data_IF_080634849032
#
_entry.id   IF_080634849032
#
_cell.length_a   1.000
_cell.length_b   1.000
_cell.length_c   1.000
_cell.angle_alpha   90.00
_cell.angle_beta   90.00
_cell.angle_gamma   90.00
#
_symmetry.space_group_name_H-M   'P 1'
#
loop_
_entity.id
_entity.type
_entity.pdbx_description
1 polymer ?
#
# COMPACT_ATOMS: atom_id res chain seq x y z
N UNK A 1 -33.20 -22.15 -16.48
CA UNK A 1 -32.31 -20.99 -15.96
C UNK A 1 -31.48 -20.38 -17.58
N UNK A 2 -31.50 -19.08 -17.08
CA UNK A 2 -30.78 -17.90 -18.68
C UNK A 2 -29.75 -18.71 -18.62
N UNK A 3 -29.09 -18.83 -20.22
CA UNK A 3 -28.18 -19.11 -20.68
C UNK A 3 -26.85 -18.07 -20.07
N UNK A 4 -27.09 -16.42 -19.39
CA UNK A 4 -26.17 -15.84 -19.13
C UNK A 4 -25.54 -16.35 -17.45
N UNK A 5 -26.94 -16.92 -16.62
CA UNK A 5 -26.60 -17.20 -15.01
C UNK A 5 -25.80 -18.59 -15.11
N UNK A 6 -25.46 -19.23 -16.62
CA UNK A 6 -24.93 -20.38 -16.52
C UNK A 6 -23.21 -20.25 -16.85
N UNK A 7 -23.10 -19.18 -17.58
CA UNK A 7 -21.60 -18.27 -17.78
C UNK A 7 -21.32 -17.51 -16.67
N UNK A 8 -21.93 -17.23 -15.66
CA UNK A 8 -21.87 -16.31 -14.36
C UNK A 8 -21.11 -16.87 -14.13
N UNK A 9 -21.99 -18.43 -13.82
CA UNK A 9 -21.31 -19.39 -12.46
C UNK A 9 -20.25 -20.08 -13.06
N UNK A 10 -19.82 -20.73 -14.47
CA UNK A 10 -18.62 -20.57 -14.71
C UNK A 10 -17.61 -19.69 -14.64
N UNK A 11 -17.69 -18.83 -14.99
CA UNK A 11 -16.68 -17.72 -14.93
C UNK A 11 -16.41 -17.79 -12.93
N UNK A 12 -17.42 -17.07 -12.14
CA UNK A 12 -17.32 -17.89 -10.48
C UNK A 12 -16.60 -18.72 -10.25
N UNK A 13 -16.85 -19.98 -10.34
CA UNK A 13 -16.03 -21.55 -10.69
C UNK A 13 -14.73 -21.10 -11.05
N UNK A 14 -14.21 -20.58 -12.63
CA UNK A 14 -13.01 -20.30 -12.78
C UNK A 14 -11.81 -19.56 -12.01
N UNK A 15 -12.88 -18.09 -11.10
CA UNK A 15 -11.65 -17.23 -10.15
C UNK A 15 -11.68 -17.91 -9.27
N UNK A 16 -12.38 -18.96 -8.95
CA UNK A 16 -11.80 -19.91 -7.49
C UNK A 16 -10.76 -20.81 -8.28
N UNK A 17 -11.08 -21.42 -8.88
CA UNK A 17 -9.83 -22.22 -9.75
C UNK A 17 -8.40 -21.57 -9.62
N UNK A 18 -8.44 -20.36 -9.95
CA UNK A 18 -6.70 -19.76 -10.36
C UNK A 18 -6.89 -18.59 -9.39
N UNK A 19 -7.19 -18.59 -8.02
CA UNK A 19 -7.28 -18.10 -6.34
C UNK A 19 -6.00 -18.51 -6.04
N UNK A 20 -4.96 -18.56 -6.34
CA UNK A 20 -3.44 -18.74 -5.61
C UNK A 20 -3.33 -18.15 -3.88
N UNK A 21 -4.18 -17.38 -4.09
CA UNK A 21 -4.11 -16.43 -2.10
C UNK A 21 -4.74 -17.84 -1.64
N UNK A 22 -5.67 -18.47 -1.83
CA UNK A 22 -6.36 -19.51 -0.74
C UNK A 22 -5.31 -20.78 -0.43
N UNK A 23 -4.60 -21.44 -1.49
CA UNK A 23 -3.34 -22.44 -0.77
C UNK A 23 -2.00 -21.60 -0.01
N UNK A 24 -1.89 -20.24 -0.75
CA UNK A 24 -0.87 -19.54 0.91
C UNK A 24 -1.38 -19.47 2.07
N UNK A 25 -2.71 -19.03 2.12
CA UNK A 25 -3.41 -18.91 3.42
C UNK A 25 -3.61 -19.89 4.20
N UNK A 26 -3.98 -21.15 3.71
CA UNK A 26 -3.87 -22.69 4.31
C UNK A 26 -2.75 -23.27 4.34
N UNK A 27 -1.88 -22.63 3.73
CA UNK A 27 -0.12 -23.33 3.91
C UNK A 27 0.12 -22.93 5.63
N UNK A 28 -0.45 -21.09 5.79
CA UNK A 28 -0.03 -20.53 6.67
C UNK A 28 -0.63 -20.86 8.00
N UNK A 29 -2.35 -21.14 7.58
CA UNK A 29 -2.88 -22.16 8.60
C UNK A 29 -2.25 -23.32 9.25
N UNK A 30 -1.94 -24.41 8.65
CA UNK A 30 -1.88 -25.46 8.50
C UNK A 30 -0.39 -25.83 8.90
N UNK A 31 0.79 -24.99 9.02
CA UNK A 31 2.52 -25.06 8.64
C UNK A 31 2.77 -24.03 10.00
N UNK A 32 2.09 -22.95 10.33
CA UNK A 32 2.98 -21.75 10.90
C UNK A 32 1.66 -21.63 12.79
N UNK A 33 2.98 -21.19 13.37
CA UNK A 33 2.48 -21.17 14.74
C UNK A 33 1.30 -20.11 14.86
N UNK A 34 0.78 -20.12 16.18
CA UNK A 34 -0.30 -18.99 16.69
C UNK A 34 0.19 -17.40 16.61
N UNK A 35 1.36 -17.42 16.88
CA UNK A 35 2.36 -16.09 16.71
C UNK A 35 2.44 -15.81 15.45
N UNK A 36 3.11 -16.76 14.46
CA UNK A 36 3.17 -16.09 13.40
C UNK A 36 2.15 -15.76 12.41
N UNK A 37 1.31 -16.35 12.90
CA UNK A 37 0.02 -15.94 11.55
C UNK A 37 -0.68 -15.03 12.31
N UNK A 38 -0.33 -14.70 13.62
CA UNK A 38 -0.79 -13.28 14.17
C UNK A 38 0.36 -11.90 14.27
N UNK A 39 1.21 -12.37 13.74
CA UNK A 39 2.44 -11.60 13.37
C UNK A 39 1.76 -11.59 11.59
N UNK A 40 1.79 -12.18 10.63
CA UNK A 40 1.18 -12.10 9.32
C UNK A 40 -0.26 -11.31 9.29
N UNK A 41 -1.02 -11.06 10.10
CA UNK A 41 -2.41 -9.96 10.46
C UNK A 41 -2.11 -9.51 10.81
N UNK A 42 -0.97 -8.89 11.69
CA UNK A 42 -0.77 -7.46 12.07
C UNK A 42 -0.04 -6.62 10.88
N UNK A 43 0.67 -7.58 10.06
CA UNK A 43 1.77 -6.82 8.66
C UNK A 43 0.77 -7.22 7.88
N UNK A 44 -0.44 -7.62 7.50
CA UNK A 44 -1.52 -7.49 6.58
C UNK A 44 -2.40 -6.01 7.07
N UNK A 45 -2.70 -6.20 8.29
CA UNK A 45 -3.33 -4.51 8.78
C UNK A 45 -2.66 -3.41 8.52
N UNK A 46 -1.33 -3.46 8.54
CA UNK A 46 -0.75 -2.05 8.69
C UNK A 46 -0.69 -1.87 7.33
N UNK A 47 -0.24 -3.19 6.44
CA UNK A 47 0.25 -2.59 4.63
C UNK A 47 -1.20 -2.44 4.37
N UNK A 48 -2.28 -3.20 4.60
CA UNK A 48 -3.78 -2.54 3.91
C UNK A 48 -4.25 -0.95 4.32
N UNK A 49 -4.37 -0.59 5.19
CA UNK A 49 -4.23 0.91 6.05
C UNK A 49 -3.42 1.52 5.37
N UNK A 50 -1.80 1.51 5.24
CA UNK A 50 -1.37 2.00 4.45
C UNK A 50 -1.47 2.12 3.17
N UNK A 51 -2.05 1.12 2.45
CA UNK A 51 -2.61 1.35 0.83
C UNK A 51 -3.78 2.24 1.37
N UNK A 52 -4.68 2.26 1.99
CA UNK A 52 -5.73 3.39 2.42
C UNK A 52 -5.59 4.59 2.31
N UNK A 53 -4.92 5.01 3.57
CA UNK A 53 -4.60 6.29 3.65
C UNK A 53 -3.94 7.16 2.26
N UNK A 54 -2.92 6.71 1.82
CA UNK A 54 -2.14 6.94 0.31
C UNK A 54 -3.63 7.34 -0.72
N UNK A 55 -4.68 5.78 -0.64
CA UNK A 55 -6.13 6.04 -1.71
C UNK A 55 -6.60 7.49 -1.20
N UNK A 56 -6.74 7.52 0.05
CA UNK A 56 -7.00 8.57 0.28
C UNK A 56 -6.71 10.21 0.06
N UNK A 57 -5.40 10.26 0.25
CA UNK A 57 -4.47 11.44 -0.28
C UNK A 57 -5.08 11.43 -1.55
N UNK A 58 -4.87 10.47 -2.49
CA UNK A 58 -5.42 10.50 -4.19
C UNK A 58 -6.15 11.34 -3.92
N UNK A 59 -7.61 10.68 -3.37
CA UNK A 59 -8.80 11.06 -3.33
C UNK A 59 -8.96 12.29 -2.95
N UNK A 60 -8.21 13.14 -1.93
CA UNK A 60 -8.59 14.13 -1.85
C UNK A 60 -7.72 15.38 -3.01
N UNK A 61 -6.53 14.83 -3.61
CA UNK A 61 -5.48 15.63 -4.62
C UNK A 61 -6.58 15.63 -5.95
N UNK A 62 -7.47 14.55 -6.29
CA UNK A 62 -8.66 14.26 -7.45
C UNK A 62 -9.92 15.87 -7.12
N UNK A 63 -10.34 15.08 -6.05
CA UNK A 63 -11.17 16.23 -5.47
C UNK A 63 -10.62 17.86 -5.57
N UNK A 64 -9.32 18.00 -5.35
CA UNK A 64 -8.77 19.58 -5.32
C UNK A 64 -9.02 20.05 -7.12
N UNK A 65 -8.63 19.42 -7.91
CA UNK A 65 -9.10 19.51 -9.35
C UNK A 65 -10.19 19.62 -9.84
N UNK A 66 -11.11 18.71 -9.28
CA UNK A 66 -12.60 18.25 -9.33
C UNK A 66 -13.30 19.52 -9.39
N UNK A 67 -13.25 19.91 -7.56
CA UNK A 67 -13.77 20.87 -7.13
C UNK A 67 -13.75 22.41 -6.93
N UNK A 68 -12.22 22.54 -6.99
CA UNK A 68 -11.61 23.78 -6.38
C UNK A 68 -11.07 24.42 -7.31
N UNK A 69 -11.06 23.92 -8.33
CA UNK A 69 -9.95 24.59 -9.81
C UNK A 69 -8.90 24.56 -9.40
N UNK A 70 -8.32 23.35 -8.58
CA UNK A 70 -6.82 23.26 -8.97
C UNK A 70 -6.10 24.00 -7.58
N UNK A 71 -7.48 25.17 -6.69
CA UNK A 71 -6.69 25.88 -5.70
C UNK A 71 -6.38 24.96 -4.52
N UNK A 72 -5.32 25.41 -4.11
CA UNK A 72 -5.33 24.66 -2.26
C UNK A 72 -4.97 25.92 -1.58
N UNK A 73 -5.74 26.18 -0.65
CA UNK A 73 -5.87 27.12 0.47
C UNK A 73 -5.51 26.15 1.45
N UNK A 74 -5.84 26.95 2.73
CA UNK A 74 -5.15 26.63 4.28
C UNK A 74 -5.99 25.04 4.54
N UNK A 75 -7.52 25.22 3.98
CA UNK A 75 -8.30 24.25 4.95
C UNK A 75 -7.87 22.82 3.67
N UNK A 76 -7.96 23.09 2.54
CA UNK A 76 -6.95 21.63 1.64
C UNK A 76 -6.06 21.53 2.38
N UNK A 77 -4.74 22.03 2.53
CA UNK A 77 -3.37 21.85 3.10
C UNK A 77 -3.77 21.28 4.27
N UNK A 78 -4.56 21.40 5.06
CA UNK A 78 -4.88 20.57 6.35
C UNK A 78 -5.26 19.22 6.20
N UNK A 79 -6.26 19.08 5.63
CA UNK A 79 -7.32 17.89 4.84
C UNK A 79 -5.95 17.12 4.69
N UNK A 80 -5.08 17.96 3.39
CA UNK A 80 -4.38 16.92 3.13
C UNK A 80 -3.14 16.48 4.25
N UNK A 81 -2.56 17.08 4.93
CA UNK A 81 -1.70 17.01 6.14
C UNK A 81 -2.61 16.10 6.88
N UNK A 82 -3.71 15.99 7.22
CA UNK A 82 -4.42 14.69 7.69
C UNK A 82 -4.23 13.69 6.99
N UNK A 83 -4.30 13.04 6.19
CA UNK A 83 -4.45 12.08 5.28
C UNK A 83 -2.32 11.46 5.15
N UNK A 84 -1.66 12.54 5.01
CA UNK A 84 -0.24 12.33 4.96
C UNK A 84 0.24 12.16 6.48
N UNK A 85 -0.35 12.71 7.23
CA UNK A 85 -0.32 11.79 8.53
C UNK A 85 -0.62 10.15 9.06
N UNK A 86 -1.83 10.35 8.27
CA UNK A 86 -2.41 8.82 8.13
C UNK A 86 -1.29 8.20 7.46
N UNK A 87 -0.90 8.40 6.53
CA UNK A 87 -0.21 7.34 5.74
C UNK A 87 1.33 7.25 6.49
N UNK A 88 2.10 8.69 7.29
CA UNK A 88 2.97 8.31 7.56
C UNK A 88 3.11 7.49 9.19
N UNK A 89 1.91 7.35 9.98
CA UNK A 89 1.59 6.58 10.57
C UNK A 89 1.44 4.77 10.42
N UNK A 90 0.83 4.63 9.33
CA UNK A 90 1.08 3.28 8.66
C UNK A 90 2.30 2.85 8.58
N UNK A 91 3.02 3.97 8.10
CA UNK A 91 4.23 3.78 7.42
C UNK A 91 5.31 3.29 8.25
N UNK A 92 5.29 4.05 9.84
CA UNK A 92 5.71 3.61 11.09
C UNK A 92 5.34 2.04 11.40
N UNK A 93 4.29 1.98 11.58
CA UNK A 93 3.74 0.83 11.80
C UNK A 93 3.99 -0.33 11.23
N UNK A 94 3.43 -0.20 9.75
CA UNK A 94 4.59 -1.35 9.17
C UNK A 94 5.61 -1.97 8.91
N UNK A 95 6.38 -0.84 9.28
CA UNK A 95 8.15 -1.10 9.42
C UNK A 95 8.52 -1.68 11.04
N UNK A 96 7.57 -1.32 12.04
CA UNK A 96 7.79 -1.80 13.37
C UNK A 96 7.14 -3.48 13.49
N UNK A 97 6.19 -3.86 12.21
CA UNK A 97 5.93 -5.11 12.22
C UNK A 97 6.73 -5.95 11.66
N UNK A 98 8.05 -5.52 10.72
CA UNK A 98 8.98 -5.86 10.58
C UNK A 98 10.07 -5.52 11.46
N UNK A 99 10.22 -5.27 12.89
CA UNK A 99 10.87 -5.26 13.24
C UNK A 99 12.04 -4.25 12.93
N UNK A 100 11.97 -3.02 12.05
CA UNK A 100 12.09 -1.93 12.00
C UNK A 100 11.85 -0.66 12.00
N UNK A 101 12.81 0.35 12.77
CA UNK A 101 12.60 1.18 13.52
C UNK A 101 11.84 2.94 11.68
N UNK A 102 10.74 3.69 11.76
CA UNK A 102 11.00 4.51 10.37
C UNK A 102 12.58 4.95 10.07
N UNK A 103 13.12 5.65 11.40
CA UNK A 103 14.12 6.25 10.57
C UNK A 103 15.34 5.02 9.94
N UNK A 104 15.20 4.08 10.31
CA UNK A 104 15.81 2.89 9.82
C UNK A 104 15.49 3.27 8.02
N UNK A 105 14.11 3.00 7.53
CA UNK A 105 13.73 3.16 6.55
C UNK A 105 13.97 4.67 6.04
N UNK A 106 14.01 5.62 6.64
CA UNK A 106 14.30 7.08 5.73
C UNK A 106 16.14 7.13 5.75
N UNK A 107 16.53 6.93 6.88
CA UNK A 107 18.46 7.05 6.38
C UNK A 107 18.67 5.81 5.46
N UNK A 108 17.72 4.82 5.22
CA UNK A 108 18.36 4.06 3.87
C UNK A 108 17.91 5.05 2.82
N UNK A 109 17.06 5.32 2.76
CA UNK A 109 16.35 6.14 1.79
C UNK A 109 17.45 7.27 1.18
N UNK A 110 17.63 8.31 2.06
CA UNK A 110 18.28 9.23 2.30
C UNK A 110 19.69 8.99 1.68
N UNK A 111 20.65 7.82 1.93
CA UNK A 111 21.55 7.26 1.51
C UNK A 111 21.66 7.04 -0.05
N UNK A 112 20.37 6.33 -0.61
CA UNK A 112 20.23 5.95 -1.59
C UNK A 112 20.39 7.31 -2.56
N UNK A 113 19.91 8.19 -2.13
CA UNK A 113 19.25 9.80 -2.97
C UNK A 113 20.70 10.22 -2.95
N UNK A 114 21.74 10.23 -1.82
CA UNK A 114 23.05 10.86 -1.73
C UNK A 114 24.29 10.24 -2.54
N UNK A 115 23.72 8.79 -2.73
CA UNK A 115 24.99 7.92 -3.94
C UNK A 115 24.83 8.43 -5.41
N UNK A 116 23.14 8.59 -5.65
CA UNK A 116 22.63 8.97 -6.84
C UNK A 116 23.43 10.12 -6.89
N UNK A 117 23.56 11.37 -6.18
CA UNK A 117 23.84 12.61 -6.36
C UNK A 117 25.15 12.79 -6.27
N UNK A 118 26.25 11.58 -5.92
CA UNK A 118 27.42 11.41 -6.04
C UNK A 118 27.49 11.16 -7.68
N UNK A 119 26.69 10.40 -8.32
CA UNK A 119 26.82 9.38 -9.32
C UNK A 119 26.46 10.39 -10.50
N UNK A 120 25.76 11.85 -9.94
CA UNK A 120 25.10 12.75 -11.16
C UNK A 120 24.03 12.14 -11.41
N UNK A 121 22.92 11.42 -11.02
CA UNK A 121 21.99 10.55 -11.82
C UNK A 121 20.70 10.56 -10.64
N UNK A 122 21.18 11.70 -9.97
CA UNK A 122 19.90 12.07 -8.98
C UNK A 122 18.33 12.55 -9.87
N UNK A 123 18.69 13.36 -11.06
CA UNK A 123 17.37 13.64 -11.97
C UNK A 123 17.83 11.70 -12.71
N UNK A 124 17.10 10.65 -12.44
CA UNK A 124 16.87 9.46 -13.69
C UNK A 124 16.15 10.34 -14.96
N UNK A 125 16.51 10.11 -15.88
CA UNK A 125 15.83 9.62 -17.26
C UNK A 125 15.37 8.05 -16.54
N UNK A 126 13.87 7.79 -16.47
CA UNK A 126 13.23 6.70 -15.72
C UNK A 126 13.55 4.96 -16.45
N UNK A 127 14.09 4.30 -15.61
CA UNK A 127 14.20 2.94 -15.97
C UNK A 127 15.95 2.55 -16.18
N UNK A 128 16.58 2.62 -15.00
CA UNK A 128 17.59 1.09 -15.20
C UNK A 128 17.70 0.74 -13.89
N UNK A 129 16.91 -0.66 -13.46
CA UNK A 129 17.11 -1.10 -12.18
C UNK A 129 17.28 -2.58 -12.38
#
# INVERSE_FOLDING_TARGET
>A
MRNGDVKLREYAEMVHGAAIYRDGVEALLDSSSREDIAKMLKIFYAATGLAGEAGEVANKVKKILRDNGGIVDDEIRRKVLGELGGVAWYLNATAEEFDLRIEDVLNYNYDQLMDRQARNVLKGDGDDR
#
